data_IF_458749355002
#
_entry.id   IF_458749355002
#
_cell.length_a   1.000
_cell.length_b   1.000
_cell.length_c   1.000
_cell.angle_alpha   90.00
_cell.angle_beta   90.00
_cell.angle_gamma   90.00
#
_symmetry.space_group_name_H-M   'P 1'
#
loop_
_entity.id
_entity.type
_entity.pdbx_description
1 polymer ?
#
# COMPACT_ATOMS: atom_id res chain seq x y z
N UNK A 1 -42.13 -11.40 20.91
CA UNK A 1 -41.12 -10.24 21.43
C UNK A 1 -40.25 -9.96 19.66
N UNK A 2 -41.02 -8.73 19.02
CA UNK A 2 -40.57 -7.99 18.09
C UNK A 2 -38.99 -7.37 18.06
N UNK A 3 -38.33 -8.12 17.26
CA UNK A 3 -36.48 -7.59 17.24
C UNK A 3 -36.46 -6.14 16.67
N UNK A 4 -36.80 -5.64 17.78
CA UNK A 4 -35.94 -3.98 17.45
C UNK A 4 -35.26 -3.89 16.26
N UNK A 5 -35.65 -2.92 15.28
CA UNK A 5 -34.74 -2.91 14.04
C UNK A 5 -33.94 -2.28 14.18
N UNK A 6 -32.71 -2.19 15.15
CA UNK A 6 -31.38 -0.85 15.54
C UNK A 6 -31.32 -0.24 13.96
N UNK A 7 -31.90 1.08 13.83
CA UNK A 7 -31.35 1.74 12.66
C UNK A 7 -30.20 1.77 12.35
N UNK A 8 -29.46 0.75 11.63
CA UNK A 8 -28.07 1.25 11.02
C UNK A 8 -28.19 2.32 10.30
N UNK A 9 -27.85 3.77 10.56
CA UNK A 9 -28.03 4.83 10.58
C UNK A 9 -26.22 5.00 10.52
N UNK A 10 -25.87 4.93 9.07
CA UNK A 10 -24.33 4.56 9.16
C UNK A 10 -23.92 5.95 8.44
N UNK A 11 -22.63 6.76 9.02
CA UNK A 11 -22.17 7.76 8.47
C UNK A 11 -21.88 7.82 7.32
N UNK A 12 -22.56 8.45 6.49
CA UNK A 12 -22.88 8.75 4.71
C UNK A 12 -21.48 9.61 4.92
N UNK A 13 -20.10 9.28 4.42
CA UNK A 13 -18.86 10.14 4.27
C UNK A 13 -19.16 10.99 2.58
N UNK A 14 -18.29 12.20 3.24
CA UNK A 14 -18.81 13.27 1.57
C UNK A 14 -17.14 12.85 0.80
N UNK A 15 -17.43 13.18 -0.44
CA UNK A 15 -16.38 12.84 -1.17
C UNK A 15 -14.52 13.57 -0.38
N UNK A 16 -15.19 14.68 0.28
CA UNK A 16 -13.85 15.17 1.21
C UNK A 16 -13.21 14.27 2.23
N UNK A 17 -14.11 13.70 2.81
CA UNK A 17 -14.14 12.66 3.96
C UNK A 17 -13.36 11.36 3.17
N UNK A 18 -13.95 10.95 2.02
CA UNK A 18 -13.28 9.69 1.46
C UNK A 18 -11.56 9.92 0.95
N UNK A 19 -11.55 11.22 0.19
CA UNK A 19 -9.81 11.46 0.04
C UNK A 19 -9.13 11.58 1.52
N UNK A 20 -9.41 12.43 2.18
CA UNK A 20 -9.07 12.06 3.85
C UNK A 20 -8.47 10.54 4.06
N UNK A 21 -9.81 9.72 3.95
CA UNK A 21 -9.47 7.97 4.49
C UNK A 21 -8.50 7.55 4.12
N UNK A 22 -8.39 7.99 2.94
CA UNK A 22 -7.82 7.37 2.06
C UNK A 22 -6.12 7.50 1.59
N UNK A 23 -5.67 8.99 1.91
CA UNK A 23 -4.51 9.24 2.43
C UNK A 23 -4.17 9.24 3.41
N UNK A 24 -4.83 9.53 4.59
CA UNK A 24 -4.46 8.91 5.68
C UNK A 24 -4.21 7.65 5.61
N UNK A 25 -4.89 6.34 5.31
CA UNK A 25 -4.35 4.94 5.23
C UNK A 25 -3.31 4.90 4.59
N UNK A 26 -3.32 5.48 3.52
CA UNK A 26 -1.59 5.46 2.51
C UNK A 26 -0.52 5.76 3.39
N UNK A 27 -0.91 6.89 4.25
CA UNK A 27 0.08 7.52 4.82
C UNK A 27 0.64 6.76 5.94
N UNK A 28 -0.34 5.92 6.62
CA UNK A 28 -0.10 5.40 7.87
C UNK A 28 0.72 3.85 7.54
N UNK A 29 -0.01 3.24 6.30
CA UNK A 29 0.69 1.59 5.84
C UNK A 29 2.09 1.92 5.01
N UNK A 30 2.38 3.04 4.94
CA UNK A 30 3.54 3.46 4.18
C UNK A 30 4.61 3.78 5.94
N UNK A 31 3.58 4.52 6.61
CA UNK A 31 4.75 4.55 7.96
C UNK A 31 5.14 3.26 8.93
N UNK A 32 4.65 2.35 8.51
CA UNK A 32 4.77 1.07 9.13
C UNK A 32 5.88 0.36 8.35
N UNK A 33 5.72 0.67 7.02
CA UNK A 33 6.74 -0.36 6.76
C UNK A 33 8.37 0.14 6.41
N UNK A 34 8.18 1.92 6.29
CA UNK A 34 9.53 2.49 5.48
C UNK A 34 9.89 3.42 6.93
N UNK A 35 10.59 2.62 8.04
CA UNK A 35 10.83 3.50 9.00
C UNK A 35 12.18 2.94 9.61
N UNK A 36 13.05 3.27 10.46
CA UNK A 36 14.27 2.90 11.01
C UNK A 36 14.10 1.83 11.86
N UNK A 37 12.59 0.92 11.78
CA UNK A 37 12.93 -0.06 12.83
C UNK A 37 12.73 -1.68 11.88
N UNK A 38 12.69 -1.18 10.43
CA UNK A 38 12.22 -1.97 9.68
C UNK A 38 13.78 -2.23 9.20
N UNK A 39 14.42 -1.43 8.62
CA UNK A 39 15.65 -0.84 7.85
C UNK A 39 17.12 -0.77 8.97
N UNK A 40 18.14 -1.01 8.46
CA UNK A 40 19.22 -1.05 9.25
C UNK A 40 19.70 0.88 8.64
N UNK A 41 19.96 1.40 9.68
CA UNK A 41 20.53 2.81 9.09
C UNK A 41 21.90 2.86 8.07
N UNK A 42 21.47 3.92 7.29
CA UNK A 42 22.60 3.53 6.04
C UNK A 42 23.58 4.44 6.24
N UNK A 43 24.77 3.83 6.17
CA UNK A 43 25.91 4.65 6.31
C UNK A 43 26.43 5.69 5.51
N UNK A 44 25.83 5.66 4.26
CA UNK A 44 25.92 6.96 3.85
C UNK A 44 24.73 7.28 3.02
N UNK A 45 24.39 8.33 2.23
CA UNK A 45 23.68 8.85 1.53
C UNK A 45 23.39 9.11 0.13
N UNK A 46 24.60 8.25 -0.62
CA UNK A 46 24.71 8.29 -1.78
C UNK A 46 25.02 6.48 -2.21
N UNK A 47 24.62 6.13 -3.21
CA UNK A 47 25.19 4.95 -3.46
C UNK A 47 24.84 3.33 -2.78
N UNK A 48 23.71 3.54 -2.33
CA UNK A 48 23.84 2.47 -0.92
C UNK A 48 22.32 1.48 -1.10
N UNK A 49 22.62 0.76 -0.33
CA UNK A 49 21.14 -0.17 -0.58
C UNK A 49 20.53 -0.54 0.86
N UNK A 50 19.10 -0.18 0.59
CA UNK A 50 18.22 -0.69 2.28
C UNK A 50 18.52 -2.22 1.92
N UNK A 51 18.92 -2.14 3.56
CA UNK A 51 19.05 -3.57 4.35
C UNK A 51 17.84 -3.62 5.25
N UNK A 52 17.29 -4.69 5.35
CA UNK A 52 17.03 -5.20 6.72
C UNK A 52 17.29 -5.58 7.64
N UNK A 53 17.20 -5.43 8.70
CA UNK A 53 18.04 -5.79 9.98
C UNK A 53 17.94 -7.18 10.39
N UNK A 54 16.72 -7.52 9.78
CA UNK A 54 16.72 -9.50 10.11
C UNK A 54 15.81 -9.90 8.91
N UNK A 55 15.54 -10.87 8.80
CA UNK A 55 14.58 -11.77 8.07
C UNK A 55 12.83 -12.23 8.62
N UNK A 56 12.94 -11.77 9.65
CA UNK A 56 11.70 -11.28 10.70
C UNK A 56 11.01 -9.76 10.10
N UNK A 57 12.26 -9.25 10.11
CA UNK A 57 11.80 -7.74 9.12
C UNK A 57 11.69 -7.77 7.76
N UNK A 58 12.42 -8.50 6.86
CA UNK A 58 12.14 -8.90 5.48
C UNK A 58 10.67 -9.19 5.44
N UNK A 59 10.43 -10.11 5.93
CA UNK A 59 8.96 -10.96 5.99
C UNK A 59 7.84 -10.01 6.64
N UNK A 60 7.95 -9.32 7.80
CA UNK A 60 7.02 -8.47 8.16
C UNK A 60 6.36 -7.55 7.21
N UNK A 61 7.75 -6.28 6.46
CA UNK A 61 7.53 -5.61 5.46
C UNK A 61 7.01 -5.95 4.59
N UNK A 62 7.12 -7.39 3.55
CA UNK A 62 6.42 -8.09 3.10
C UNK A 62 5.51 -8.48 2.42
N UNK A 63 4.70 -8.77 4.15
CA UNK A 63 3.25 -8.70 5.03
C UNK A 63 2.81 -7.62 4.50
N UNK A 64 3.09 -6.67 4.77
CA UNK A 64 2.49 -4.96 4.95
C UNK A 64 2.60 -4.66 3.63
N UNK A 65 3.77 -4.59 2.48
CA UNK A 65 3.52 -4.55 1.44
C UNK A 65 2.10 -4.81 0.41
N UNK A 66 1.77 -6.56 0.88
CA UNK A 66 1.01 -7.00 0.11
C UNK A 66 -0.55 -6.52 0.70
N UNK A 67 -1.02 -5.72 2.05
CA UNK A 67 -1.79 -5.68 2.81
C UNK A 67 -2.21 -3.96 1.62
N UNK A 68 -0.88 -3.00 1.83
CA UNK A 68 -0.92 -1.90 0.89
C UNK A 68 -1.23 -1.74 -0.50
N UNK A 69 -0.49 -3.33 -1.54
CA UNK A 69 -0.89 -3.41 -2.83
C UNK A 69 -2.21 -4.64 -2.91
N UNK A 70 -3.29 -4.54 -1.79
CA UNK A 70 -4.65 -5.00 -1.93
C UNK A 70 -5.83 -3.87 -1.64
N UNK A 71 -6.46 -3.93 -2.15
CA UNK A 71 -8.24 -3.35 -2.23
C UNK A 71 -8.49 -3.65 -1.22
N UNK A 72 -9.52 -2.53 0.03
CA UNK A 72 -9.67 -2.27 1.23
C UNK A 72 -10.99 -3.65 0.67
N UNK A 73 -11.07 -4.23 2.09
CA UNK A 73 -11.79 -6.12 1.63
C UNK A 73 -13.06 -4.93 2.24
N UNK A 74 -14.02 -6.04 1.63
CA UNK A 74 -15.57 -6.07 1.70
C UNK A 74 -15.92 -6.85 3.09
N UNK A 75 -17.33 -6.07 3.54
CA UNK A 75 -17.56 -6.78 4.39
C UNK A 75 -18.41 -7.48 4.43
N UNK A 76 -18.05 -9.10 4.82
CA UNK A 76 -18.53 -10.10 4.41
C UNK A 76 -20.12 -10.28 4.34
N UNK A 77 -20.70 -9.42 5.66
CA UNK A 77 -22.39 -9.59 5.85
C UNK A 77 -22.80 -7.89 4.69
N UNK A 78 -22.14 -7.25 4.46
CA UNK A 78 -22.82 -5.92 3.53
C UNK A 78 -22.62 -6.12 2.17
N UNK A 79 -21.42 -6.58 1.99
CA UNK A 79 -21.28 -6.71 0.52
C UNK A 79 -20.40 -5.24 -0.16
N UNK A 80 -20.84 -4.32 0.63
CA UNK A 80 -20.13 -2.83 0.37
C UNK A 80 -18.41 -2.74 0.80
N UNK A 81 -18.10 -1.82 0.41
CA UNK A 81 -16.78 -1.28 0.84
C UNK A 81 -16.52 -0.69 2.27
N UNK A 82 -15.72 -0.81 2.92
CA UNK A 82 -15.62 0.08 4.21
C UNK A 82 -15.48 1.46 3.66
N UNK A 83 -16.22 2.28 5.01
CA UNK A 83 -16.70 3.69 4.55
C UNK A 83 -17.23 4.08 3.38
N UNK A 84 -17.95 3.34 2.81
CA UNK A 84 -19.01 3.75 1.68
C UNK A 84 -17.83 3.77 0.28
N UNK A 85 -16.94 3.17 -0.01
CA UNK A 85 -15.82 3.73 -1.09
C UNK A 85 -16.07 3.54 -2.01
N UNK A 86 -16.28 3.73 -3.05
CA UNK A 86 -16.33 2.72 -4.72
C UNK A 86 -15.75 1.82 -4.92
N UNK A 87 -15.95 0.64 -5.30
CA UNK A 87 -15.37 -0.50 -5.42
C UNK A 87 -14.68 -0.38 -6.80
N UNK A 88 -13.35 -0.78 -6.93
CA UNK A 88 -12.10 -1.11 -8.06
C UNK A 88 -13.08 -1.53 -9.12
N UNK A 89 -12.63 -1.19 -10.33
CA UNK A 89 -12.80 -1.72 -11.88
C UNK A 89 -12.52 -3.07 -11.60
N UNK A 90 -13.15 -3.91 -12.44
CA UNK A 90 -12.84 -5.58 -12.38
C UNK A 90 -11.94 -5.94 -13.51
N UNK A 91 -12.35 -5.18 -14.34
CA UNK A 91 -11.45 -4.93 -15.77
C UNK A 91 -10.27 -3.78 -15.60
N UNK A 92 -9.02 -3.96 -15.44
CA UNK A 92 -7.92 -2.88 -15.50
C UNK A 92 -6.80 -3.46 -15.30
N UNK A 93 -5.65 -2.63 -15.12
CA UNK A 93 -4.23 -3.05 -14.93
C UNK A 93 -3.89 -3.72 -13.14
N UNK A 94 -3.40 -4.84 -13.40
CA UNK A 94 -3.19 -5.07 -11.94
C UNK A 94 -3.32 -4.52 -10.91
N UNK A 95 -2.41 -2.94 -11.18
CA UNK A 95 -2.58 -2.33 -9.88
C UNK A 95 -3.95 -1.48 -9.16
N UNK A 96 -4.68 -1.61 -10.38
CA UNK A 96 -6.74 -0.92 -10.18
C UNK A 96 -7.10 -1.96 -8.95
N UNK A 97 -6.23 -2.66 -8.79
CA UNK A 97 -6.82 -3.41 -7.40
C UNK A 97 -6.53 -3.16 -6.08
N UNK A 98 -5.82 -2.03 -5.85
CA UNK A 98 -5.18 -1.81 -4.62
C UNK A 98 -5.44 -0.19 -4.51
N UNK A 99 -4.34 0.31 -3.42
CA UNK A 99 -4.97 1.23 -2.52
C UNK A 99 -4.03 3.33 -3.67
N UNK A 100 -3.14 1.95 -4.60
CA UNK A 100 -3.02 3.10 -5.73
C UNK A 100 -3.65 3.20 -6.02
N UNK A 101 -4.97 2.71 -6.73
CA UNK A 101 -5.72 2.78 -7.52
C UNK A 101 -6.83 4.36 -6.86
N UNK A 102 -7.19 4.13 -5.55
CA UNK A 102 -8.53 5.31 -4.87
C UNK A 102 -6.83 6.80 -4.87
N UNK A 103 -5.39 6.27 -4.89
CA UNK A 103 -4.84 7.46 -4.71
C UNK A 103 -4.84 8.83 -6.48
N UNK A 104 -4.76 7.67 -7.24
CA UNK A 104 -5.00 7.93 -9.04
C UNK A 104 -6.10 8.46 -9.05
N UNK A 105 -7.52 7.76 -8.62
CA UNK A 105 -8.76 9.02 -8.34
C UNK A 105 -8.88 10.22 -7.69
N UNK A 106 -7.90 10.29 -6.66
CA UNK A 106 -7.98 11.67 -6.21
C UNK A 106 -7.16 12.35 -7.15
N UNK A 107 -5.95 11.87 -7.60
CA UNK A 107 -5.12 13.22 -8.67
C UNK A 107 -6.39 13.57 -9.44
N UNK A 108 -7.44 12.68 -10.12
CA UNK A 108 -8.07 13.15 -11.51
C UNK A 108 -9.31 14.18 -10.74
N UNK A 109 -9.39 13.96 -9.42
CA UNK A 109 -11.06 14.66 -8.86
C UNK A 109 -10.12 15.37 -7.66
N UNK A 110 -9.28 16.24 -7.13
CA UNK A 110 -8.85 16.22 -5.92
C UNK A 110 -9.63 17.44 -5.31
N UNK A 111 -9.90 16.83 -4.31
CA UNK A 111 -11.34 17.99 -2.96
C UNK A 111 -10.38 19.03 -2.43
N UNK A 112 -9.06 18.76 -1.98
CA UNK A 112 -8.30 19.73 -1.23
C UNK A 112 -7.89 20.74 -1.85
N UNK A 113 -7.83 21.31 -2.93
CA UNK A 113 -7.45 22.25 -3.86
C UNK A 113 -6.73 22.47 -3.93
N UNK A 114 -5.65 21.57 -4.83
CA UNK A 114 -4.16 21.76 -4.90
C UNK A 114 -3.57 20.94 -6.48
N UNK A 115 -2.04 21.11 -6.77
CA UNK A 115 -1.16 20.41 -7.73
C UNK A 115 -1.40 19.15 -7.34
N UNK A 116 -1.85 18.51 -8.29
CA UNK A 116 -2.03 17.47 -8.10
C UNK A 116 -0.49 16.01 -8.77
N UNK A 117 0.31 16.85 -9.15
CA UNK A 117 1.15 16.40 -10.66
C UNK A 117 2.15 15.62 -9.70
N UNK A 118 2.83 16.21 -8.43
CA UNK A 118 3.72 15.31 -7.92
C UNK A 118 3.35 13.94 -7.50
N UNK A 119 2.11 13.76 -6.91
CA UNK A 119 1.08 12.54 -6.31
C UNK A 119 1.17 11.75 -7.61
N UNK A 120 0.71 12.54 -9.08
CA UNK A 120 0.30 11.45 -10.07
C UNK A 120 1.38 10.86 -10.57
N UNK A 121 2.40 11.74 -10.62
CA UNK A 121 3.83 11.09 -11.20
C UNK A 121 4.22 10.04 -10.06
N UNK A 122 4.40 9.92 -8.71
CA UNK A 122 4.52 9.07 -7.58
C UNK A 122 4.08 7.80 -8.25
N UNK A 123 2.55 8.10 -8.10
CA UNK A 123 1.24 6.98 -8.07
C UNK A 123 1.65 6.51 -9.49
N UNK A 124 1.85 6.88 -10.73
CA UNK A 124 1.78 6.68 -11.83
C UNK A 124 3.67 5.94 -11.84
N UNK A 125 4.41 6.09 -11.44
CA UNK A 125 5.63 5.42 -11.78
C UNK A 125 5.60 4.13 -10.63
N UNK A 126 5.39 4.15 -9.58
CA UNK A 126 5.42 2.91 -8.71
C UNK A 126 3.90 1.58 -9.93
N UNK A 127 3.14 2.21 -10.16
CA UNK A 127 1.90 1.24 -10.59
C UNK A 127 2.89 0.63 -12.33
N UNK A 128 3.30 1.71 -13.13
CA UNK A 128 4.12 1.43 -13.91
C UNK A 128 5.04 0.47 -13.62
N UNK A 129 5.75 0.64 -12.66
CA UNK A 129 7.02 -0.54 -12.25
C UNK A 129 6.22 -2.02 -11.58
N UNK A 130 4.76 -2.11 -11.21
CA UNK A 130 4.15 -2.71 -10.29
C UNK A 130 3.32 -3.82 -11.31
N UNK A 131 3.05 -3.10 -12.60
CA UNK A 131 2.55 -3.70 -13.27
C UNK A 131 3.65 -4.30 -15.00
N UNK A 132 4.41 -3.72 -14.61
CA UNK A 132 5.34 -4.54 -15.46
C UNK A 132 5.73 -5.89 -15.90
N UNK A 133 5.87 -6.71 -16.38
CA UNK A 133 6.32 -8.16 -16.18
C UNK A 133 7.90 -7.96 -16.35
N UNK A 134 8.59 -8.94 -15.68
CA UNK A 134 9.39 -9.29 -15.81
C UNK A 134 9.94 -10.87 -16.12
N UNK A 135 11.01 -10.83 -16.21
CA UNK A 135 11.71 -12.43 -16.42
C UNK A 135 12.72 -12.94 -15.42
N UNK A 136 12.12 -14.05 -14.28
CA UNK A 136 13.13 -14.27 -13.48
C UNK A 136 13.42 -15.85 -14.24
N UNK A 137 15.20 -15.63 -14.77
CA UNK A 137 15.78 -16.95 -15.28
C UNK A 137 16.11 -17.95 -14.46
N UNK A 138 15.89 -19.33 -14.52
CA UNK A 138 16.46 -20.55 -14.36
C UNK A 138 16.11 -20.75 -12.85
N UNK A 139 14.71 -20.14 -12.51
CA UNK A 139 14.07 -20.81 -11.62
C UNK A 139 13.84 -22.85 -11.58
N UNK A 140 14.24 -22.88 -10.34
CA UNK A 140 14.51 -24.47 -10.02
C UNK A 140 13.90 -24.59 -8.99
N UNK A 141 12.65 -25.14 -9.37
CA UNK A 141 11.40 -25.62 -8.18
C UNK A 141 11.78 -27.33 -7.84
N UNK A 142 12.72 -27.62 -6.85
CA UNK A 142 12.45 -28.73 -6.66
C UNK A 142 11.97 -29.81 -6.14
N UNK A 143 11.56 -29.38 -5.20
CA UNK A 143 10.01 -30.64 -4.86
C UNK A 143 9.64 -30.92 -6.02
N UNK A 144 9.21 -30.58 -7.41
CA UNK A 144 8.48 -31.10 -8.27
C UNK A 144 9.48 -30.88 -9.45
N UNK A 145 10.77 -31.29 -9.54
CA UNK A 145 12.17 -31.18 -10.42
C UNK A 145 11.75 -30.29 -11.48
N UNK A 146 11.34 -28.96 -11.54
CA UNK A 146 11.12 -28.37 -12.59
C UNK A 146 11.88 -26.90 -13.21
N UNK A 147 12.31 -26.92 -13.78
CA UNK A 147 13.29 -25.97 -14.28
C UNK A 147 12.52 -24.66 -15.15
N UNK A 148 12.69 -23.54 -15.32
CA UNK A 148 11.64 -22.81 -15.62
C UNK A 148 11.94 -21.46 -15.80
N UNK A 149 11.66 -19.97 -17.17
CA UNK A 149 12.02 -19.02 -16.81
C UNK A 149 10.88 -18.38 -16.65
N UNK A 150 10.31 -18.10 -15.30
CA UNK A 150 9.35 -17.70 -14.69
C UNK A 150 9.05 -15.98 -15.47
N UNK A 151 7.58 -15.49 -16.15
CA UNK A 151 7.31 -14.35 -16.88
C UNK A 151 5.77 -14.25 -15.99
N UNK A 152 5.97 -13.16 -15.26
CA UNK A 152 4.82 -12.19 -14.52
C UNK A 152 5.15 -11.15 -14.30
N UNK A 153 4.14 -10.06 -13.72
CA UNK A 153 4.25 -9.09 -13.26
C UNK A 153 5.08 -8.93 -12.01
N UNK A 154 5.88 -7.49 -11.81
CA UNK A 154 6.10 -7.53 -10.21
C UNK A 154 5.48 -7.93 -9.04
N UNK A 155 4.11 -7.13 -9.45
CA UNK A 155 2.61 -7.18 -8.58
C UNK A 155 2.56 -8.50 -8.10
N UNK A 156 1.97 -9.44 -8.99
CA UNK A 156 1.59 -10.77 -9.18
C UNK A 156 2.85 -11.88 -8.14
N UNK A 157 3.84 -11.78 -8.27
CA UNK A 157 4.96 -11.75 -7.44
C UNK A 157 5.19 -11.85 -6.10
N UNK A 158 5.28 -10.45 -5.98
CA UNK A 158 5.18 -9.60 -4.70
C UNK A 158 3.73 -10.30 -3.47
N UNK A 159 2.88 -10.32 -4.19
CA UNK A 159 1.37 -10.78 -3.72
C UNK A 159 1.76 -12.06 -3.51
N UNK A 160 2.25 -12.98 -4.11
CA UNK A 160 2.18 -14.49 -3.66
C UNK A 160 3.05 -14.84 -2.29
N UNK A 161 4.14 -14.19 -2.62
CA UNK A 161 5.65 -13.97 -2.05
C UNK A 161 4.79 -13.69 -0.42
N UNK A 162 4.28 -12.49 -0.48
CA UNK A 162 3.52 -12.07 0.65
C UNK A 162 2.47 -12.92 1.22
N UNK A 163 2.44 -13.45 0.84
CA UNK A 163 1.00 -14.44 1.35
C UNK A 163 1.07 -15.92 1.49
N UNK A 164 2.23 -16.13 1.10
CA UNK A 164 2.78 -17.29 1.20
C UNK A 164 3.30 -17.16 2.93
N UNK A 165 4.25 -15.83 3.18
CA UNK A 165 4.80 -15.33 4.39
C UNK A 165 3.89 -15.32 4.93
N UNK A 166 2.42 -14.45 5.07
CA UNK A 166 1.51 -14.63 5.67
C UNK A 166 0.54 -15.74 6.30
N UNK A 167 0.27 -16.72 5.63
CA UNK A 167 -0.84 -17.53 5.76
C UNK A 167 0.34 -18.92 5.63
N UNK A 168 -0.89 -20.06 6.45
CA UNK A 168 -0.48 -21.40 6.54
C UNK A 168 -0.95 -21.71 4.82
N UNK A 169 -0.67 -23.03 4.66
CA UNK A 169 -0.79 -23.60 2.64
C UNK A 169 -2.05 -23.82 3.15
N UNK A 170 -3.03 -23.68 3.85
CA UNK A 170 -4.63 -24.75 3.46
C UNK A 170 -5.22 -23.24 3.33
N UNK A 171 -4.56 -22.03 3.53
CA UNK A 171 -5.20 -20.76 2.59
C UNK A 171 -4.51 -20.42 1.06
N UNK A 172 -3.63 -21.04 0.88
CA UNK A 172 -2.86 -20.62 -0.27
C UNK A 172 -3.86 -21.05 -1.44
N UNK A 173 -4.81 -21.73 -1.97
CA UNK A 173 -5.57 -22.03 -2.63
C UNK A 173 -5.93 -21.35 -3.93
N UNK A 174 -5.97 -20.12 -3.81
CA UNK A 174 -6.00 -18.69 -5.21
C UNK A 174 -4.47 -18.31 -5.61
N UNK A 175 -3.57 -18.57 -4.37
CA UNK A 175 -2.10 -18.22 -4.88
C UNK A 175 -1.46 -19.46 -5.43
N UNK A 176 -1.55 -20.76 -4.75
CA UNK A 176 -1.59 -21.87 -6.08
C UNK A 176 -2.27 -21.99 -7.11
N UNK A 177 -3.53 -21.57 -7.36
CA UNK A 177 -3.93 -21.48 -8.84
C UNK A 177 -3.19 -20.38 -9.73
N UNK A 178 -2.88 -19.19 -8.88
CA UNK A 178 -1.92 -17.95 -9.78
C UNK A 178 -0.34 -18.93 -10.20
N UNK A 179 -0.01 -19.98 -9.01
CA UNK A 179 1.32 -19.98 -9.42
C UNK A 179 1.28 -21.01 -10.39
N UNK A 180 0.73 -21.98 -10.62
CA UNK A 180 -0.16 -23.35 -11.80
C UNK A 180 -0.42 -22.04 -12.85
N UNK A 181 -0.93 -21.07 -13.17
CA UNK A 181 -1.20 -20.30 -13.97
C UNK A 181 -0.18 -20.00 -14.76
N UNK A 182 1.20 -19.00 -13.79
CA UNK A 182 2.47 -18.24 -14.09
C UNK A 182 3.23 -19.33 -15.29
N UNK A 183 3.37 -20.76 -14.22
CA UNK A 183 4.44 -22.06 -14.88
C UNK A 183 3.81 -22.52 -16.01
N UNK A 184 2.15 -22.38 -15.83
CA UNK A 184 1.60 -22.81 -17.66
C UNK A 184 2.19 -21.88 -18.49
N UNK A 185 1.86 -20.57 -18.68
CA UNK A 185 2.23 -19.61 -19.42
C UNK A 185 3.34 -19.06 -19.62
N UNK A 186 4.67 -19.53 -18.66
CA UNK A 186 5.81 -19.98 -18.95
C UNK A 186 6.36 -21.12 -19.41
N UNK A 187 5.42 -22.24 -19.72
CA UNK A 187 5.85 -23.16 -20.87
C UNK A 187 5.92 -24.40 -19.96
N UNK A 188 5.65 -24.23 -18.33
CA UNK A 188 5.71 -25.51 -17.43
C UNK A 188 4.00 -25.86 -17.25
N UNK A 189 3.59 -26.51 -17.55
CA UNK A 189 2.69 -26.44 -16.69
C UNK A 189 2.23 -27.56 -16.04
N UNK A 190 1.94 -27.30 -14.79
CA UNK A 190 1.58 -28.42 -13.07
C UNK A 190 0.37 -28.40 -12.94
N UNK A 191 0.14 -29.37 -11.90
CA UNK A 191 -1.16 -29.58 -11.64
C UNK A 191 -1.38 -28.77 -10.24
N UNK A 192 -2.49 -28.92 -9.36
CA UNK A 192 -2.48 -28.28 -7.96
C UNK A 192 -1.76 -28.31 -7.02
N UNK A 193 -1.86 -30.22 -7.21
CA UNK A 193 -0.40 -30.86 -6.11
C UNK A 193 0.78 -30.35 -6.30
N UNK A 194 0.82 -30.39 -7.31
CA UNK A 194 2.59 -29.93 -7.97
C UNK A 194 2.82 -28.22 -7.46
N UNK A 195 1.90 -27.46 -7.56
CA UNK A 195 1.80 -25.94 -7.50
C UNK A 195 2.05 -25.86 -5.91
N UNK A 196 1.11 -26.65 -5.06
CA UNK A 196 1.24 -26.71 -3.67
C UNK A 196 3.24 -27.45 -3.13
N UNK A 197 3.19 -28.22 -3.71
CA UNK A 197 4.42 -28.77 -3.41
C UNK A 197 5.64 -27.98 -3.60
N UNK A 198 5.57 -26.95 -4.63
CA UNK A 198 6.44 -26.09 -4.81
C UNK A 198 6.60 -24.79 -4.08
N UNK A 199 5.93 -24.81 -3.76
CA UNK A 199 5.36 -23.21 -2.14
C UNK A 199 6.86 -23.06 -1.88
N UNK A 200 7.45 -23.94 -1.63
CA UNK A 200 8.85 -23.71 -0.52
C UNK A 200 9.91 -23.12 -1.67
N UNK A 201 9.88 -23.86 -2.68
CA UNK A 201 11.09 -23.64 -3.91
C UNK A 201 10.43 -22.32 -4.62
N UNK A 202 9.14 -21.92 -4.30
CA UNK A 202 8.89 -20.47 -5.53
C UNK A 202 9.18 -19.35 -3.97
N UNK A 203 8.74 -19.77 -3.23
CA UNK A 203 9.34 -18.95 -1.91
C UNK A 203 10.50 -18.31 -1.91
N UNK A 204 11.39 -19.48 -1.92
CA UNK A 204 12.97 -19.10 -1.65
C UNK A 204 13.10 -18.41 -2.76
N UNK A 205 13.22 -18.31 -3.77
CA UNK A 205 13.37 -17.65 -5.30
C UNK A 205 12.60 -16.00 -5.28
N UNK A 206 11.00 -16.24 -4.89
CA UNK A 206 10.57 -15.03 -5.01
C UNK A 206 10.47 -14.10 -3.95
N UNK A 207 10.74 -14.64 -2.63
CA UNK A 207 10.91 -13.89 -1.72
C UNK A 207 12.04 -13.53 -1.18
N UNK A 208 13.45 -14.29 -1.09
CA UNK A 208 14.88 -14.16 -0.43
C UNK A 208 15.76 -13.72 -1.83
N UNK A 209 15.24 -13.83 -2.92
CA UNK A 209 16.12 -13.57 -4.41
C UNK A 209 15.51 -11.94 -4.50
N UNK A 210 14.18 -12.56 -5.67
CA UNK A 210 13.74 -11.14 -6.27
C UNK A 210 12.78 -10.00 -5.39
N UNK A 211 12.38 -10.40 -4.84
CA UNK A 211 11.91 -9.32 -3.37
C UNK A 211 12.98 -8.60 -2.69
N UNK A 212 13.97 -9.28 -2.18
CA UNK A 212 14.88 -8.29 -1.50
C UNK A 212 15.54 -8.02 -2.51
N UNK A 213 16.25 -7.92 -3.84
CA UNK A 213 16.85 -7.51 -4.32
C UNK A 213 16.17 -5.97 -5.04
N UNK A 214 15.03 -5.92 -4.80
CA UNK A 214 13.44 -5.14 -4.84
C UNK A 214 13.52 -3.89 -3.85
N UNK A 215 13.71 -4.68 -2.70
CA UNK A 215 12.85 -3.62 -1.45
C UNK A 215 13.62 -2.38 -1.47
N UNK A 216 15.10 -1.97 -1.88
CA UNK A 216 15.63 -0.66 -1.67
C UNK A 216 14.69 -0.15 -2.95
N UNK A 217 14.32 -0.32 -3.78
CA UNK A 217 13.31 0.58 -5.03
C UNK A 217 11.64 0.30 -4.58
N UNK A 218 11.67 -0.90 -3.84
CA UNK A 218 10.12 -0.73 -3.63
C UNK A 218 10.10 0.96 -2.05
N UNK A 219 11.19 0.49 -1.17
CA UNK A 219 11.04 1.68 -0.26
C UNK A 219 10.83 2.68 -0.83
N UNK A 220 11.94 3.05 -1.84
CA UNK A 220 11.93 4.69 -2.49
C UNK A 220 10.60 4.58 -3.22
N UNK A 221 9.77 4.24 -3.73
CA UNK A 221 8.19 4.36 -4.31
C UNK A 221 7.45 4.77 -3.19
N UNK A 222 7.69 3.81 -2.14
CA UNK A 222 6.54 4.49 -1.02
C UNK A 222 7.47 5.88 -0.28
N UNK A 223 8.71 5.88 -0.13
CA UNK A 223 9.08 7.15 0.26
C UNK A 223 8.43 8.23 -0.90
N UNK A 224 8.49 8.39 -1.91
CA UNK A 224 8.44 9.25 -2.47
C UNK A 224 6.66 9.43 -2.33
N UNK A 225 5.83 8.74 -2.77
CA UNK A 225 4.60 8.59 -2.23
C UNK A 225 4.06 9.39 -1.31
N UNK A 226 4.80 9.36 -0.01
CA UNK A 226 4.92 9.81 1.10
C UNK A 226 5.16 11.41 1.36
N UNK A 227 5.77 11.79 0.45
CA UNK A 227 6.53 12.77 -0.04
C UNK A 227 5.47 13.56 -0.49
N UNK A 228 4.95 12.81 -1.21
CA UNK A 228 3.80 13.71 -2.82
C UNK A 228 2.54 13.54 -1.68
N UNK A 229 1.89 12.95 -0.70
CA UNK A 229 1.18 13.58 -0.16
C UNK A 229 1.37 14.40 0.92
N UNK A 230 2.32 14.30 1.29
CA UNK A 230 2.69 15.34 2.07
C UNK A 230 2.35 16.48 1.77
N UNK A 231 3.50 16.71 0.21
CA UNK A 231 3.18 18.19 -0.28
C UNK A 231 1.72 18.55 -0.85
N UNK A 232 1.16 17.82 -1.60
CA UNK A 232 -0.91 17.83 -1.72
C UNK A 232 -1.17 17.86 -0.79
N UNK A 233 -0.78 17.71 0.70
CA UNK A 233 -1.81 18.43 1.40
C UNK A 233 -1.10 19.55 2.70
N UNK A 234 -0.24 20.56 2.10
CA UNK A 234 0.39 21.17 2.53
C UNK A 234 -0.45 22.38 1.49
N UNK A 235 -0.62 23.00 0.98
CA UNK A 235 -1.73 23.91 0.54
C UNK A 235 -2.91 24.09 1.34
N UNK A 236 -3.59 22.95 2.21
CA UNK A 236 -4.76 23.08 2.61
C UNK A 236 -4.21 23.24 3.79
N UNK A 237 -2.86 22.71 4.34
CA UNK A 237 -2.62 22.96 5.54
C UNK A 237 -2.01 24.14 6.48
N UNK A 238 -1.24 25.43 4.93
CA UNK A 238 -1.21 26.15 4.84
C UNK A 238 -2.48 27.25 5.20
N UNK A 239 -3.12 27.09 4.60
CA UNK A 239 -4.60 27.46 4.53
C UNK A 239 -5.60 27.67 6.13
N UNK A 240 -5.28 26.47 6.48
CA UNK A 240 -6.04 26.02 8.16
C UNK A 240 -5.68 26.52 9.04
N UNK A 241 -3.74 26.11 8.87
CA UNK A 241 -3.16 27.05 9.89
C UNK A 241 -2.85 28.01 10.53
N UNK A 242 -3.26 28.47 11.68
CA UNK A 242 -3.49 30.07 11.93
C UNK A 242 -2.58 29.95 13.27
N UNK A 243 -1.44 30.92 12.72
CA UNK A 243 -0.54 31.04 14.18
C UNK A 243 -1.06 32.49 14.94
N UNK A 244 -1.02 32.26 15.61
CA UNK A 244 -1.90 32.88 17.08
C UNK A 244 -0.18 33.30 17.96
N UNK A 245 -0.13 34.30 18.32
CA UNK A 245 1.04 34.72 19.09
C UNK A 245 0.64 34.10 20.57
N UNK A 246 1.22 33.77 21.31
CA UNK A 246 1.02 32.90 22.61
C UNK A 246 0.29 31.58 22.80
N UNK A 247 1.25 30.49 21.93
CA UNK A 247 1.50 29.11 22.47
C UNK A 247 0.25 28.35 22.26
N UNK A 248 -1.11 29.00 21.76
CA UNK A 248 -2.26 27.91 21.46
C UNK A 248 -2.32 27.92 19.91
N UNK A 249 -1.66 27.14 19.05
CA UNK A 249 -2.00 26.82 17.78
C UNK A 249 -3.60 26.07 18.12
N UNK A 250 -4.34 26.82 17.10
CA UNK A 250 -5.40 26.41 16.39
C UNK A 250 -5.40 25.97 15.00
N UNK A 251 -5.94 24.29 14.86
CA UNK A 251 -5.84 24.03 13.10
C UNK A 251 -7.86 24.82 13.20
N UNK A 252 -7.74 25.96 12.38
CA UNK A 252 -8.99 25.83 11.62
C UNK A 252 -9.67 24.93 10.45
N UNK A 253 -10.04 24.12 10.69
CA UNK A 253 -11.40 23.53 9.67
C UNK A 253 -11.90 23.89 9.32
N UNK A 254 -12.15 24.40 7.80
CA UNK A 254 -13.49 25.01 7.68
C UNK A 254 -14.49 24.29 8.00
N UNK A 255 -15.46 25.68 7.96
CA UNK A 255 -17.00 24.72 8.56
C UNK A 255 -18.00 24.15 7.48
N UNK A 256 -18.24 22.73 8.34
CA UNK A 256 -18.82 21.69 7.79
C UNK A 256 -20.30 22.46 6.88
N UNK A 257 -20.11 22.15 5.68
CA UNK A 257 -21.29 22.79 4.60
C UNK A 257 -22.58 21.26 4.92
N UNK A 258 -22.68 20.63 5.97
CA UNK A 258 -23.88 19.83 6.08
C UNK A 258 -24.95 19.82 6.96
N UNK A 259 -25.87 19.39 6.72
CA UNK A 259 -27.15 19.33 7.57
C UNK A 259 -26.88 19.54 9.01
N UNK A 260 -27.06 20.67 9.91
CA UNK A 260 -26.92 20.65 10.98
C UNK A 260 -27.05 18.93 12.00
N UNK A 261 -26.52 18.25 12.58
CA UNK A 261 -27.16 17.96 13.62
C UNK A 261 -26.04 18.37 15.06
N UNK A 262 -26.50 19.08 15.82
CA UNK A 262 -25.43 19.17 16.89
C UNK A 262 -25.32 18.28 17.93
N UNK A 263 -23.93 17.98 18.17
CA UNK A 263 -22.87 17.99 19.21
C UNK A 263 -21.79 18.84 19.24
N UNK A 264 -22.16 18.83 20.60
CA UNK A 264 -20.94 19.78 21.12
C UNK A 264 -19.52 19.66 21.59
N UNK A 265 -18.38 20.29 20.91
CA UNK A 265 -17.18 20.02 21.28
C UNK A 265 -16.47 19.84 22.38
N UNK A 266 -16.47 18.61 22.71
CA UNK A 266 -15.73 18.47 23.82
C UNK A 266 -14.29 18.63 24.04
N UNK A 267 -14.07 19.32 24.26
CA UNK A 267 -12.09 19.73 24.54
C UNK A 267 -11.25 19.23 25.27
N UNK A 268 -10.64 18.12 24.58
CA UNK A 268 -9.09 17.85 25.74
C UNK A 268 -8.72 17.40 25.19
N UNK A 269 -7.28 17.61 24.15
CA UNK A 269 -6.28 16.80 24.09
C UNK A 269 -4.98 17.56 24.34
N UNK A 270 -4.64 17.64 25.08
CA UNK A 270 -3.13 18.30 25.54
C UNK A 270 -2.08 17.90 24.68
N UNK A 271 -1.21 18.62 24.24
CA UNK A 271 -0.06 17.80 23.45
C UNK A 271 0.90 17.28 24.13
N UNK A 272 1.47 15.78 23.71
CA UNK A 272 2.80 15.58 24.54
C UNK A 272 3.31 14.83 23.20
N UNK A 273 4.87 15.08 23.17
CA UNK A 273 5.47 14.48 22.36
C UNK A 273 5.69 14.43 20.86
N UNK A 274 6.88 15.60 20.31
CA UNK A 274 6.92 16.08 19.53
C UNK A 274 8.04 14.49 18.97
N UNK A 275 7.35 13.77 17.90
CA UNK A 275 8.44 12.99 17.13
C UNK A 275 8.82 13.60 15.52
N UNK A 276 10.22 14.18 15.86
CA UNK A 276 10.56 14.80 14.34
C UNK A 276 10.36 13.84 13.28
N UNK A 277 10.14 14.47 12.15
CA UNK A 277 9.68 13.66 10.54
C UNK A 277 11.06 13.64 9.97
N UNK A 278 11.80 12.36 9.91
CA UNK A 278 13.18 12.20 9.43
C UNK A 278 12.92 12.98 8.04
N UNK A 279 13.66 13.64 7.62
CA UNK A 279 14.02 14.42 6.40
C UNK A 279 14.93 13.47 5.36
N UNK A 280 14.57 12.83 4.69
CA UNK A 280 15.37 12.08 3.62
C UNK A 280 14.79 12.98 2.02
N UNK A 281 16.41 13.67 1.74
CA UNK A 281 16.23 14.41 0.50
C UNK A 281 17.19 13.95 -0.63
N UNK A 282 16.24 12.96 -1.59
CA UNK A 282 16.92 12.36 -2.45
C UNK A 282 17.02 13.13 -3.75
N UNK A 283 18.36 13.59 -3.71
CA UNK A 283 18.19 13.80 -5.40
C UNK A 283 18.36 13.04 -6.62
N UNK A 284 17.38 13.42 -7.67
CA UNK A 284 16.99 12.53 -8.80
C UNK A 284 18.10 13.22 -9.94
N UNK A 285 19.03 12.01 -10.26
CA UNK A 285 19.83 12.70 -11.51
C UNK A 285 19.03 11.90 -12.49
N UNK A 286 18.68 12.34 -13.36
CA UNK A 286 18.11 12.27 -14.70
C UNK A 286 19.58 11.71 -15.59
N UNK A 287 18.97 10.55 -16.07
CA UNK A 287 20.03 9.41 -17.14
C UNK A 287 19.11 10.54 -18.76
#
# INVERSE_FOLDING_TARGET
>A
MPKSSASTDHPIFTSIEHEIIILYAVWDMIGEMANFDMFEKLASLENTNLMFSTSTHTRLFNVLLVDFLSSPQKDRSRGALPFGLPPTPKSGRPSDNTYLYYLREICKSPRFGGDTGQLFSAVKSFCDWLDTECLVEKVWLAEISVSVNVRASRLSLLKICGNIGKHNFSRLEANVGEIARILASSGAPIDEQQAFLALPSFYEWFHRNFFVYHSSTIAEFLNNLRWAIFRYLQQEFSRSYINRPAGRTRITVPPFSGPSTSMEPQRSLQSSSRRPVPRFRWYTRSR
#
